data_IF_243821875176
#
_entry.id   IF_243821875176
#
_cell.length_a   1.000
_cell.length_b   1.000
_cell.length_c   1.000
_cell.angle_alpha   90.00
_cell.angle_beta   90.00
_cell.angle_gamma   90.00
#
_symmetry.space_group_name_H-M   'P 1'
#
loop_
_entity.id
_entity.type
_entity.pdbx_description
1 polymer ?
#
# COMPACT_ATOMS: atom_id res chain seq x y z
N UNK A 1 -10.82 6.26 23.07
CA UNK A 1 -9.51 5.53 22.60
C UNK A 1 -10.59 4.50 21.61
N UNK A 2 -9.30 4.61 20.58
CA UNK A 2 -9.74 3.75 19.18
C UNK A 2 -9.26 2.46 19.31
N UNK A 3 -9.86 1.32 19.26
CA UNK A 3 -9.06 0.06 19.21
C UNK A 3 -8.19 -0.12 18.08
N UNK A 4 -7.36 0.40 17.51
CA UNK A 4 -6.39 -0.04 16.53
C UNK A 4 -6.11 -1.53 16.74
N UNK A 5 -6.66 -2.16 15.69
CA UNK A 5 -5.91 -3.84 15.84
C UNK A 5 -4.07 -3.80 15.42
N UNK A 6 -3.48 -3.96 16.96
CA UNK A 6 -1.75 -4.07 16.48
C UNK A 6 -1.07 -4.52 15.58
N UNK A 7 -2.12 -4.93 14.86
CA UNK A 7 -1.49 -5.42 13.26
C UNK A 7 -1.29 -4.86 12.19
N UNK A 8 -2.53 -3.90 12.41
CA UNK A 8 -2.64 -3.29 11.08
C UNK A 8 -1.99 -1.78 10.46
N UNK A 9 -1.61 -1.45 9.61
CA UNK A 9 -0.94 -0.14 9.51
C UNK A 9 -1.31 0.43 8.24
N UNK A 10 -1.17 1.92 7.94
CA UNK A 10 -0.95 2.64 6.59
C UNK A 10 -0.19 3.21 6.67
N UNK A 11 0.91 3.46 5.34
CA UNK A 11 1.71 4.20 5.18
C UNK A 11 1.66 4.80 4.12
N UNK A 12 2.18 6.31 3.43
CA UNK A 12 1.82 7.35 2.55
C UNK A 12 3.40 7.37 1.90
N UNK A 13 3.57 7.60 0.69
CA UNK A 13 4.46 7.79 -0.30
C UNK A 13 4.47 8.88 -0.90
N UNK A 14 5.34 9.96 -0.47
CA UNK A 14 5.16 11.25 -1.50
C UNK A 14 6.10 10.59 -2.76
N UNK A 15 6.24 9.60 -3.24
CA UNK A 15 6.88 9.21 -4.42
C UNK A 15 5.59 8.39 -5.19
N UNK A 16 5.91 8.31 -5.98
CA UNK A 16 4.89 7.54 -7.25
C UNK A 16 5.87 6.72 -7.91
N UNK A 17 5.79 4.98 -6.86
CA UNK A 17 6.30 3.91 -7.50
C UNK A 17 5.88 3.31 -8.41
N UNK A 18 5.98 2.70 -9.46
CA UNK A 18 5.64 2.21 -10.41
C UNK A 18 5.17 0.36 -9.67
N UNK A 19 4.14 0.29 -9.95
CA UNK A 19 3.71 -1.64 -9.79
C UNK A 19 4.76 -2.50 -10.07
N UNK A 20 5.83 -2.50 -11.41
CA UNK A 20 6.75 -3.25 -11.60
C UNK A 20 7.95 -3.19 -10.22
N UNK A 21 7.63 -1.85 -10.06
CA UNK A 21 8.97 -1.75 -8.93
C UNK A 21 8.59 -2.32 -7.53
N UNK A 22 7.39 -2.23 -7.12
CA UNK A 22 6.69 -2.26 -5.74
C UNK A 22 6.52 -3.98 -5.89
N UNK A 23 6.16 -4.33 -7.25
CA UNK A 23 6.35 -5.66 -7.13
C UNK A 23 7.31 -6.62 -6.80
N UNK A 24 8.36 -6.43 -7.72
CA UNK A 24 9.56 -6.79 -7.52
C UNK A 24 10.10 -6.49 -6.01
N UNK A 25 9.96 -5.67 -5.23
CA UNK A 25 10.65 -5.36 -3.63
C UNK A 25 9.66 -7.03 -2.90
N UNK A 26 8.07 -6.64 -3.02
CA UNK A 26 7.64 -7.33 -2.58
C UNK A 26 7.50 -9.17 -2.80
N UNK A 27 8.04 -9.43 -3.89
CA UNK A 27 7.94 -10.62 -4.43
C UNK A 27 9.77 -11.18 -3.97
N UNK A 28 10.78 -10.41 -3.80
CA UNK A 28 12.06 -10.61 -3.44
C UNK A 28 11.63 -11.17 -1.54
N UNK A 29 10.83 -9.96 -1.06
CA UNK A 29 10.64 -10.86 0.26
C UNK A 29 9.33 -11.53 0.65
N UNK A 30 9.14 -12.54 -0.39
CA UNK A 30 8.40 -13.38 -0.31
C UNK A 30 7.05 -13.62 -0.39
N UNK A 31 6.92 -12.13 -1.10
CA UNK A 31 5.33 -11.88 -1.38
C UNK A 31 4.50 -12.70 -2.63
N UNK A 32 3.39 -12.82 -2.87
CA UNK A 32 2.48 -12.95 -3.65
C UNK A 32 1.84 -11.94 -4.16
N UNK A 33 1.69 -11.81 -5.36
CA UNK A 33 -0.09 -10.80 -6.12
C UNK A 33 -0.77 -11.69 -5.96
N UNK A 34 -2.08 -11.80 -5.07
CA UNK A 34 -3.10 -12.41 -5.49
C UNK A 34 -4.28 -11.59 -6.02
N UNK A 35 -4.47 -10.24 -6.08
CA UNK A 35 -5.10 -9.57 -6.54
C UNK A 35 -4.98 -8.72 -7.35
N UNK A 36 -5.22 -8.21 -8.49
CA UNK A 36 -5.39 -6.85 -9.20
C UNK A 36 -6.33 -5.98 -9.82
N UNK A 37 -6.99 -4.86 -9.53
CA UNK A 37 -7.86 -3.94 -9.65
C UNK A 37 -6.78 -2.76 -10.29
N UNK A 38 -7.39 -2.93 -11.49
CA UNK A 38 -7.73 -1.47 -12.52
C UNK A 38 -8.06 -0.35 -12.04
N UNK A 39 -7.53 0.80 -12.08
CA UNK A 39 -8.04 2.19 -11.57
C UNK A 39 -9.14 2.38 -12.34
N UNK A 40 -10.53 3.05 -11.81
CA UNK A 40 -11.74 3.39 -11.64
C UNK A 40 -12.26 4.90 -11.76
N UNK A 41 -12.47 5.19 -12.70
CA UNK A 41 -13.07 6.67 -12.56
C UNK A 41 -14.98 6.83 -12.82
N UNK A 42 -14.88 7.53 -11.84
CA UNK A 42 -16.61 8.02 -11.85
C UNK A 42 -16.72 9.54 -12.06
N UNK A 43 -18.04 9.64 -12.39
CA UNK A 43 -18.55 11.26 -12.81
C UNK A 43 -18.46 12.10 -11.74
N UNK A 44 -18.82 11.35 -10.53
CA UNK A 44 -19.17 12.19 -9.31
C UNK A 44 -18.19 11.62 -8.14
N UNK A 45 -17.27 11.16 -7.98
CA UNK A 45 -16.63 10.57 -6.86
C UNK A 45 -14.84 10.56 -7.01
N UNK A 46 -13.79 10.61 -6.34
CA UNK A 46 -12.73 10.72 -6.69
C UNK A 46 -12.61 9.65 -7.61
N UNK A 47 -11.32 9.29 -8.29
CA UNK A 47 -10.84 8.51 -8.71
C UNK A 47 -10.33 7.62 -7.73
N UNK A 48 -10.16 6.14 -8.29
CA UNK A 48 -9.76 4.95 -7.40
C UNK A 48 -8.67 4.96 -7.52
N UNK A 49 -7.39 5.24 -7.31
CA UNK A 49 -6.14 4.32 -7.98
C UNK A 49 -6.38 2.55 -8.47
N UNK A 50 -5.33 2.54 -9.61
CA UNK A 50 -4.99 0.77 -9.53
C UNK A 50 -4.45 0.20 -7.85
N UNK A 51 -5.36 -1.14 -7.48
CA UNK A 51 -4.91 -1.66 -6.60
C UNK A 51 -4.04 -3.07 -6.32
N UNK A 52 -3.20 -3.24 -5.70
CA UNK A 52 -2.59 -4.85 -5.91
C UNK A 52 -2.23 -4.97 -4.47
N UNK A 53 -2.99 -6.38 -4.55
CA UNK A 53 -3.08 -6.78 -2.77
C UNK A 53 -2.02 -7.96 -3.10
N UNK A 54 -1.39 -8.42 -2.08
CA UNK A 54 -0.21 -8.80 -2.03
C UNK A 54 -0.09 -9.77 -0.66
N UNK A 55 -0.01 -11.52 -0.70
CA UNK A 55 0.32 -11.75 0.36
C UNK A 55 0.95 -12.48 0.81
N UNK A 56 1.95 -12.77 2.17
CA UNK A 56 3.58 -13.67 2.22
C UNK A 56 3.12 -15.14 1.87
N UNK A 57 4.19 -15.20 1.15
CA UNK A 57 3.90 -16.76 0.81
C UNK A 57 3.90 -17.63 2.08
N UNK A 58 5.04 -17.63 3.31
CA UNK A 58 5.20 -18.20 4.63
C UNK A 58 3.75 -18.32 5.73
N UNK A 59 2.98 -16.45 5.87
CA UNK A 59 1.81 -16.30 6.85
C UNK A 59 0.95 -15.94 5.52
N UNK A 60 -0.09 -16.29 5.22
CA UNK A 60 -1.18 -15.99 4.33
C UNK A 60 -1.71 -15.06 5.21
N UNK A 61 -1.87 -14.39 6.82
CA UNK A 61 -2.28 -13.45 7.30
C UNK A 61 -1.69 -12.23 7.28
N UNK A 62 -0.27 -12.25 6.54
CA UNK A 62 0.42 -11.22 6.27
C UNK A 62 0.01 -10.64 5.32
N UNK A 63 0.15 -9.72 5.15
CA UNK A 63 -1.28 -9.14 3.92
C UNK A 63 -0.39 -7.42 3.53
N UNK A 64 0.02 -7.24 2.13
CA UNK A 64 0.08 -5.71 1.64
C UNK A 64 -0.87 -5.32 0.71
N UNK A 65 -1.16 -4.11 0.89
CA UNK A 65 -2.71 -3.50 -0.05
C UNK A 65 -1.73 -2.17 -0.57
N UNK A 66 -1.15 -2.18 -2.46
CA UNK A 66 -0.76 -1.25 -2.81
C UNK A 66 -1.50 -0.07 -3.54
N UNK A 67 -1.75 1.26 -3.02
CA UNK A 67 -2.23 2.01 -4.12
C UNK A 67 -1.69 2.71 -4.95
N UNK A 68 -1.14 2.49 -6.28
CA UNK A 68 -0.07 3.12 -7.44
C UNK A 68 -1.32 4.55 -7.25
N UNK A 69 -0.87 5.49 -6.95
CA UNK A 69 -1.00 6.82 -6.87
C UNK A 69 -1.01 7.41 -8.15
N UNK A 70 -1.75 7.74 -9.03
CA UNK A 70 -2.19 8.55 -10.06
C UNK A 70 -3.97 8.72 -10.22
N UNK A 71 -3.96 9.79 -9.70
CA UNK A 71 -5.39 10.54 -10.00
C UNK A 71 -5.44 11.62 -10.98
N UNK A 72 -5.60 11.35 -12.37
CA UNK A 72 -6.17 12.71 -13.27
C UNK A 72 -7.14 13.06 -12.83
N UNK A 73 -6.97 15.01 -12.56
CA UNK A 73 -7.42 15.75 -12.13
C UNK A 73 -8.77 16.19 -13.57
N UNK A 74 -9.87 16.09 -13.64
CA UNK A 74 -10.90 16.72 -14.78
C UNK A 74 -10.83 18.32 -14.79
N UNK A 75 -10.51 18.40 -13.35
CA UNK A 75 -11.31 19.72 -13.12
C UNK A 75 -10.56 20.97 -12.59
N UNK A 76 -9.31 20.84 -13.10
CA UNK A 76 -8.39 21.99 -12.89
C UNK A 76 -7.75 22.34 -11.69
N UNK A 77 -8.33 21.63 -10.50
CA UNK A 77 -8.37 22.41 -9.16
C UNK A 77 -6.84 22.02 -8.83
N UNK A 78 -5.83 22.70 -7.77
CA UNK A 78 -4.40 22.05 -7.28
C UNK A 78 -5.22 21.43 -5.99
N UNK A 79 -5.13 20.03 -5.95
CA UNK A 79 -5.16 18.99 -5.32
C UNK A 79 -3.76 18.36 -4.72
N UNK A 80 -4.21 18.54 -3.42
CA UNK A 80 -2.45 18.28 -3.04
C UNK A 80 -1.82 16.87 -3.54
N UNK A 81 -0.47 17.02 -4.03
CA UNK A 81 -0.11 16.18 -4.66
C UNK A 81 -0.77 14.42 -4.39
N UNK A 82 -0.87 13.70 -5.14
CA UNK A 82 -1.63 12.30 -4.15
C UNK A 82 -0.65 11.03 -3.83
N UNK A 83 -0.63 11.11 -2.59
CA UNK A 83 0.39 10.02 -2.25
C UNK A 83 -0.15 8.35 -2.48
N UNK A 84 1.37 7.70 -2.94
CA UNK A 84 0.39 6.74 -3.25
C UNK A 84 0.59 5.21 -1.61
N UNK A 85 0.08 5.02 -1.57
CA UNK A 85 -0.40 4.46 -0.07
C UNK A 85 -0.09 3.02 -0.32
N UNK A 86 0.51 2.68 1.36
CA UNK A 86 0.18 0.96 1.54
C UNK A 86 -0.62 0.86 2.41
N UNK A 87 -1.12 -0.13 2.41
CA UNK A 87 -1.90 -0.85 3.66
C UNK A 87 -1.18 -2.00 4.10
N UNK A 88 -0.86 -2.67 5.25
CA UNK A 88 -0.50 -4.07 5.70
C UNK A 88 -0.98 -4.60 6.79
N UNK A 89 -0.68 -5.81 6.67
CA UNK A 89 -1.77 -6.56 8.19
C UNK A 89 -0.44 -7.67 8.39
N UNK A 90 0.08 -7.29 9.87
CA UNK A 90 1.20 -8.08 10.23
C UNK A 90 0.90 -9.48 10.53
N UNK A 91 -0.09 -10.04 10.15
CA UNK A 91 -0.68 -11.94 10.26
C UNK A 91 -0.38 -12.04 11.97
N UNK A 92 0.19 -13.39 11.76
CA UNK A 92 0.56 -13.75 12.77
C UNK A 92 2.13 -13.59 13.43
N UNK A 93 3.49 -13.38 12.51
CA UNK A 93 4.73 -12.91 12.67
C UNK A 93 4.64 -11.11 12.27
N UNK A 94 4.57 -10.44 14.18
CA UNK A 94 4.72 -9.42 13.70
C UNK A 94 6.23 -8.93 13.80
N UNK A 95 7.48 -9.86 13.60
CA UNK A 95 8.62 -9.66 13.31
C UNK A 95 8.86 -9.86 11.63
N UNK A 96 8.39 -10.25 11.58
CA UNK A 96 8.14 -10.45 9.74
C UNK A 96 7.75 -9.43 9.04
N UNK A 97 6.71 -8.82 9.76
CA UNK A 97 5.96 -7.37 9.44
C UNK A 97 6.90 -6.35 9.40
N UNK A 98 7.25 -6.28 10.60
CA UNK A 98 8.23 -5.39 11.16
C UNK A 98 9.68 -5.26 9.99
N UNK A 99 9.80 -6.33 9.62
CA UNK A 99 11.28 -6.20 8.36
C UNK A 99 10.34 -6.03 7.03
N UNK A 100 9.39 -6.27 6.64
CA UNK A 100 8.74 -5.62 5.38
C UNK A 100 8.30 -4.26 5.58
N UNK A 101 8.39 -3.49 6.47
CA UNK A 101 7.88 -1.88 7.16
C UNK A 101 9.28 -1.09 6.57
N UNK A 102 10.65 -2.09 7.56
CA UNK A 102 11.48 -1.34 7.42
C UNK A 102 12.03 -1.17 5.63
N UNK A 103 12.15 -2.94 5.26
CA UNK A 103 12.75 -3.08 3.80
C UNK A 103 11.93 -1.88 3.08
N UNK A 104 10.39 -1.41 2.75
CA UNK A 104 9.73 -1.33 1.94
C UNK A 104 10.30 0.61 2.26
N UNK A 105 10.21 0.69 3.72
CA UNK A 105 10.73 1.98 3.81
C UNK A 105 12.60 2.38 3.59
N UNK A 106 13.39 1.81 3.37
CA UNK A 106 14.67 2.14 2.67
C UNK A 106 14.13 2.28 0.71
N UNK A 107 13.51 1.61 0.40
CA UNK A 107 13.68 1.77 -0.93
C UNK A 107 12.61 3.38 -1.08
N UNK A 108 11.47 3.51 -0.57
CA UNK A 108 10.44 4.92 -0.42
C UNK A 108 10.39 5.57 0.73
N UNK A 109 9.96 6.94 0.38
CA UNK A 109 9.89 8.06 1.63
C UNK A 109 8.41 7.52 2.33
N UNK A 110 8.21 6.60 3.10
CA UNK A 110 6.97 5.63 3.57
C UNK A 110 6.65 6.38 5.15
N UNK A 111 5.85 7.02 5.32
CA UNK A 111 5.42 7.20 6.79
C UNK A 111 4.34 5.97 7.24
N UNK A 112 4.88 5.13 8.06
CA UNK A 112 3.57 4.62 8.47
C UNK A 112 3.06 4.94 9.92
N UNK A 113 1.72 4.89 9.80
CA UNK A 113 0.94 4.88 11.00
C UNK A 113 -0.03 3.89 11.23
N UNK A 114 -0.31 3.37 12.51
CA UNK A 114 -1.30 2.61 13.07
C UNK A 114 -2.19 2.44 12.76
N UNK A 115 -3.04 1.74 12.37
CA UNK A 115 -4.70 2.09 11.77
C UNK A 115 -5.11 1.82 13.09
N UNK A 116 -6.30 3.22 13.31
CA UNK A 116 -7.33 2.95 14.40
C UNK A 116 -8.32 2.34 14.71
#
# INVERSE_FOLDING_TARGET
MSNGDPGESTAFCSELPSFEEVSQVLQHLGFRLVRQMGARTWKHVPSLPAQYHYRHQADEMCEVIFLAGEDHDDDERALPTHQSRFFGWSGRDQHLYQRIQSELSQHWPLTWQASA
#
